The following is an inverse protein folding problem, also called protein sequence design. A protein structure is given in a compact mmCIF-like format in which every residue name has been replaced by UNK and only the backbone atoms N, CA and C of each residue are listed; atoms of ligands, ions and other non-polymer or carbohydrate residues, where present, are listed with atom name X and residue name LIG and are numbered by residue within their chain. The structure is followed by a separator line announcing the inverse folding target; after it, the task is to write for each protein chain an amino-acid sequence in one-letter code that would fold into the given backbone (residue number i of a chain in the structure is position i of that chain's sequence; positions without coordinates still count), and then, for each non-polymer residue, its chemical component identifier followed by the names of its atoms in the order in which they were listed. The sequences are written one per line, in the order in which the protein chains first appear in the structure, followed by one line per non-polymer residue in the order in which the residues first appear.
data_IF_578935782886
#
_entry.id   IF_578935782886
#
_cell.length_a   1.000
_cell.length_b   1.000
_cell.length_c   1.000
_cell.angle_alpha   90.00
_cell.angle_beta   90.00
_cell.angle_gamma   90.00
#
_symmetry.space_group_name_H-M   'P 1'
#
loop_
_entity.id
_entity.type
_entity.pdbx_description
1 polymer ?
#
# COMPACT_ATOMS: atom_id res chain seq x y z
N UNK A 1 -17.17 -3.41 -13.77
CA UNK A 1 -16.42 -2.29 -12.71
C UNK A 1 -15.15 -3.43 -11.71
N UNK A 2 -15.99 -3.94 -10.99
CA UNK A 2 -15.20 -4.14 -9.75
C UNK A 2 -14.40 -5.82 -10.60
N UNK A 3 -14.66 -5.88 -11.16
CA UNK A 3 -13.81 -7.01 -11.74
C UNK A 3 -12.42 -6.35 -12.59
N UNK A 4 -13.19 -5.45 -13.30
CA UNK A 4 -12.32 -4.79 -14.34
C UNK A 4 -10.94 -3.78 -13.15
N UNK A 5 -11.36 -3.09 -12.33
CA UNK A 5 -10.49 -2.75 -11.65
C UNK A 5 -9.35 -3.72 -10.93
N UNK A 6 -9.75 -5.03 -10.41
CA UNK A 6 -8.74 -5.90 -10.38
C UNK A 6 -8.13 -6.29 -11.41
N UNK A 7 -8.37 -6.43 -12.46
CA UNK A 7 -7.63 -6.61 -13.58
C UNK A 7 -6.41 -5.21 -13.85
N UNK A 8 -6.68 -4.44 -13.56
CA UNK A 8 -5.88 -2.95 -13.89
C UNK A 8 -4.89 -3.36 -12.75
N UNK A 9 -5.39 -3.37 -11.52
CA UNK A 9 -4.53 -3.09 -10.39
C UNK A 9 -3.23 -4.38 -10.35
N UNK A 10 -3.70 -5.48 -11.22
CA UNK A 10 -2.68 -6.69 -11.18
C UNK A 10 -1.84 -6.22 -12.14
N UNK A 11 -1.89 -5.06 -13.47
CA UNK A 11 -1.28 -4.90 -14.30
C UNK A 11 0.13 -3.92 -13.96
N UNK A 12 -0.62 -3.33 -12.76
CA UNK A 12 0.64 -1.96 -12.37
C UNK A 12 1.46 -2.70 -11.48
N UNK A 13 3.22 -2.87 -12.10
CA UNK A 13 4.12 -2.96 -11.39
C UNK A 13 4.63 -2.74 -10.24
N UNK A 14 3.88 -1.39 -9.84
CA UNK A 14 4.12 -0.84 -8.61
C UNK A 14 3.07 -1.04 -7.67
N UNK A 15 1.63 -1.15 -7.84
CA UNK A 15 0.78 -1.60 -7.23
C UNK A 15 0.74 -3.08 -6.56
N UNK A 16 1.33 -4.02 -7.76
CA UNK A 16 1.70 -5.58 -7.51
C UNK A 16 2.88 -5.43 -6.46
N UNK A 17 4.30 -4.25 -6.80
CA UNK A 17 5.24 -4.37 -5.87
C UNK A 17 4.99 -3.92 -4.51
N UNK A 18 4.05 -2.93 -4.47
CA UNK A 18 3.91 -2.32 -2.53
C UNK A 18 3.02 -3.64 -2.22
N UNK A 19 1.61 -4.25 -2.61
CA UNK A 19 1.10 -5.57 -2.46
C UNK A 19 1.99 -6.78 -1.85
N UNK A 20 3.06 -6.74 -2.62
CA UNK A 20 4.09 -7.81 -2.13
C UNK A 20 4.95 -7.68 -0.88
N UNK A 21 5.24 -5.76 -0.75
CA UNK A 21 6.17 -5.35 0.40
C UNK A 21 4.97 -5.75 1.43
N UNK A 22 3.41 -5.02 1.47
CA UNK A 22 2.58 -5.06 2.42
C UNK A 22 2.37 -6.65 3.24
N UNK A 23 2.16 -7.75 1.88
CA UNK A 23 2.59 -8.73 2.42
C UNK A 23 3.42 -9.60 3.15
N UNK A 24 4.35 -9.33 3.03
CA UNK A 24 6.07 -9.48 3.55
C UNK A 24 6.05 -8.61 4.96
N UNK A 25 5.25 -7.69 5.11
CA UNK A 25 5.23 -7.92 7.00
C UNK A 25 4.47 -8.64 7.91
N UNK A 26 3.36 -9.33 7.48
CA UNK A 26 2.68 -10.78 8.07
C UNK A 26 1.59 -9.61 9.05
N UNK A 27 1.07 -8.81 8.73
CA UNK A 27 0.67 -7.35 9.64
C UNK A 27 -0.80 -8.39 9.33
N UNK A 28 -1.33 -8.51 10.69
CA UNK A 28 -2.98 -8.59 10.75
C UNK A 28 -3.71 -7.50 9.71
N UNK A 29 -4.85 -8.27 9.17
CA UNK A 29 -5.77 -7.45 8.93
C UNK A 29 -5.35 -5.81 7.86
N UNK A 30 -4.19 -6.38 7.22
CA UNK A 30 -3.39 -5.16 6.51
C UNK A 30 -4.28 -5.00 5.12
N UNK A 31 -4.30 -3.57 4.44
CA UNK A 31 -4.72 -3.49 3.12
C UNK A 31 -4.20 -1.80 2.97
N UNK A 32 -4.24 -1.77 1.27
CA UNK A 32 -3.62 -0.83 0.60
C UNK A 32 -5.19 -0.54 0.43
N UNK A 33 -5.43 1.18 0.45
CA UNK A 33 -6.60 1.58 1.04
C UNK A 33 -6.88 2.97 0.32
N UNK A 34 -7.94 3.98 0.80
CA UNK A 34 -8.04 5.13 0.61
C UNK A 34 -7.78 6.47 -0.58
N UNK A 35 -6.58 6.70 -0.45
CA UNK A 35 -5.66 7.70 -1.65
C UNK A 35 -5.15 7.11 -2.35
N UNK A 36 -4.47 5.91 -2.26
CA UNK A 36 -3.59 5.61 -3.63
C UNK A 36 -4.54 4.77 -4.08
N UNK A 37 -5.63 3.83 -3.74
CA UNK A 37 -6.59 3.47 -5.15
C UNK A 37 -7.68 4.31 -5.64
N UNK A 38 -7.81 5.43 -4.72
CA UNK A 38 -8.35 6.77 -5.66
C UNK A 38 -7.41 7.36 -6.50
N UNK A 39 -6.62 7.63 -6.44
CA UNK A 39 -5.62 8.62 -7.46
C UNK A 39 -5.01 7.32 -8.31
N UNK A 40 -4.98 5.93 -8.01
CA UNK A 40 -4.65 5.11 -9.50
C UNK A 40 -6.20 5.05 -10.26
N UNK A 41 -7.26 5.16 -10.09
CA UNK A 41 -8.23 5.28 -10.78
C UNK A 41 -8.48 6.50 -11.49
N UNK A 42 -8.43 7.73 -10.96
CA UNK A 42 -7.94 8.79 -11.34
C UNK A 42 -7.07 9.76 -12.57
N UNK A 43 -5.62 8.41 -12.13
CA UNK A 43 -5.07 8.59 -12.70
C UNK A 43 -4.86 7.46 -14.31
N UNK A 44 -5.78 6.88 -14.57
CA UNK A 44 -6.41 6.17 -15.84
C UNK A 44 -5.46 4.88 -15.57
N UNK A 45 -5.65 3.97 -14.18
CA UNK A 45 -5.38 3.21 -13.98
C UNK A 45 -3.44 2.95 -14.04
N UNK A 46 -3.22 3.80 -13.26
CA UNK A 46 -1.86 3.82 -13.00
C UNK A 46 -1.26 4.77 -11.80
N UNK A 47 -0.21 3.67 -11.34
CA UNK A 47 0.35 4.16 -9.62
C UNK A 47 1.40 5.74 -10.45
N UNK A 48 0.88 6.32 -9.23
CA UNK A 48 1.55 7.46 -9.30
C UNK A 48 2.84 7.63 -8.60
N UNK A 49 4.17 7.51 -8.90
CA UNK A 49 5.60 7.34 -7.36
C UNK A 49 5.19 8.76 -6.68
N UNK A 50 4.71 9.97 -6.46
CA UNK A 50 5.01 11.30 -6.23
C UNK A 50 3.58 11.29 -5.07
N UNK A 51 3.08 10.20 -4.85
CA UNK A 51 1.71 10.53 -4.10
C UNK A 51 1.88 9.52 -3.02
N UNK A 52 1.25 9.43 -1.93
CA UNK A 52 1.20 8.78 -0.98
C UNK A 52 0.83 7.42 -0.84
N UNK A 53 1.12 6.49 -0.46
CA UNK A 53 0.80 4.94 -0.44
C UNK A 53 -0.19 5.02 1.03
N UNK A 54 -0.97 4.96 1.10
CA UNK A 54 -2.47 4.62 2.44
C UNK A 54 -2.13 3.38 2.32
N UNK A 55 -1.42 2.70 3.73
CA UNK A 55 -1.03 1.82 4.17
C UNK A 55 -2.07 1.21 5.60
N UNK A 56 -3.35 0.71 5.54
CA UNK A 56 -3.51 0.44 7.28
C UNK A 56 -3.97 -0.85 7.97
N UNK A 57 -4.03 -1.01 8.71
CA UNK A 57 -3.86 -2.70 9.57
C UNK A 57 -4.38 -2.26 10.94
N UNK A 58 -4.90 -3.71 11.12
CA UNK A 58 -5.60 -3.72 12.76
C UNK A 58 -5.16 -4.60 13.38
N UNK A 59 -4.06 -4.93 14.75
CA UNK A 59 -3.26 -5.95 15.23
C UNK A 59 -3.45 -5.21 16.56
N UNK A 60 -4.07 -5.79 17.56
CA UNK A 60 -4.26 -5.40 18.87
C UNK A 60 -2.91 -5.54 19.65
N UNK A 61 -1.98 -6.74 19.33
CA UNK A 61 -0.85 -7.11 19.78
C UNK A 61 0.17 -5.63 19.28
N UNK A 62 0.31 -5.28 18.65
CA UNK A 62 0.93 -3.95 17.73
C UNK A 62 0.69 -2.81 18.74
N UNK A 63 1.21 -2.09 19.53
CA UNK A 63 1.36 -0.86 20.16
C UNK A 63 1.73 0.17 19.17
N UNK A 64 1.28 1.68 19.54
CA UNK A 64 1.39 2.50 19.04
C UNK A 64 2.85 3.12 18.59
N UNK A 65 3.61 2.75 19.13
CA UNK A 65 5.38 2.86 18.83
C UNK A 65 5.31 2.10 17.96
N UNK A 66 5.45 0.48 18.24
CA UNK A 66 5.56 -0.31 17.26
C UNK A 66 5.13 0.03 15.55
N UNK A 67 4.00 0.35 15.81
CA UNK A 67 3.08 1.37 14.08
C UNK A 67 4.54 2.14 13.51
N UNK A 68 4.62 3.26 14.42
CA UNK A 68 5.84 4.31 14.14
C UNK A 68 7.53 3.42 13.45
N UNK A 69 7.48 2.47 14.40
CA UNK A 69 8.56 1.78 14.19
C UNK A 69 8.69 0.81 12.49
N UNK A 70 7.84 0.34 12.51
CA UNK A 70 7.05 -0.18 11.37
C UNK A 70 7.43 1.16 10.30
N UNK A 71 6.70 1.79 10.22
CA UNK A 71 6.37 3.57 9.16
C UNK A 71 7.93 3.53 9.47
N UNK A 72 8.75 3.93 9.98
CA UNK A 72 9.86 4.16 9.65
C UNK A 72 10.89 3.34 9.19
N UNK A 73 10.49 1.97 9.31
CA UNK A 73 11.29 0.91 8.60
C UNK A 73 10.96 1.17 7.38
N UNK A 74 9.39 0.91 6.64
CA UNK A 74 9.06 1.16 5.26
C UNK A 74 9.91 2.41 4.62
N UNK A 75 9.89 3.22 5.25
CA UNK A 75 10.59 4.37 4.25
C UNK A 75 11.69 4.53 4.44
N UNK A 76 12.67 3.92 4.95
CA UNK A 76 14.37 3.40 5.23
C UNK A 76 14.55 2.46 3.85
N UNK A 77 13.50 1.47 3.85
CA UNK A 77 13.78 0.44 3.00
C UNK A 77 13.18 0.29 1.92
N UNK A 78 12.35 1.06 1.17
CA UNK A 78 11.67 1.22 0.23
C UNK A 78 11.27 2.62 -0.55
N UNK A 79 12.37 3.56 -0.27
CA UNK A 79 12.09 5.22 -0.34
C UNK A 79 11.59 5.78 -1.51
N UNK A 80 11.42 4.88 -2.11
CA UNK A 80 10.87 5.24 -3.47
C UNK A 80 9.42 5.19 -3.58
N UNK A 81 8.54 4.83 -2.28
CA UNK A 81 6.87 5.19 -1.97
C UNK A 81 6.77 5.98 -0.46
N UNK A 82 6.17 6.74 -0.89
CA UNK A 82 5.87 7.92 0.59
C UNK A 82 4.79 7.05 1.63
#
# INVERSE_FOLDING_TARGET
MKEELGKYLSQDPDINRILEIVKDLDLADSWICAGTIRNFIWNHYRFDKNTDVDFIFYDEKISHQETKEIEANLHQRYPKYQ
#
